data_IF_172303180829
#
_entry.id   IF_172303180829
#
_cell.length_a   1.000
_cell.length_b   1.000
_cell.length_c   1.000
_cell.angle_alpha   90.00
_cell.angle_beta   90.00
_cell.angle_gamma   90.00
#
_symmetry.space_group_name_H-M   'P 1'
#
loop_
_entity.id
_entity.type
_entity.pdbx_description
1 polymer ?
#
# COMPACT_ATOMS: atom_id res chain seq x y z
N UNK A 1 -0.15 -11.13 13.12
CA UNK A 1 0.00 -12.55 12.45
C UNK A 1 1.26 -12.84 12.96
N UNK A 2 1.99 -13.80 13.32
CA UNK A 2 3.56 -14.45 13.45
C UNK A 2 3.78 -14.20 11.90
N UNK A 3 4.83 -13.32 11.80
CA UNK A 3 5.64 -13.01 10.60
C UNK A 3 6.44 -14.07 9.62
N UNK A 4 7.38 -14.63 10.65
CA UNK A 4 8.28 -16.03 10.42
C UNK A 4 8.15 -16.73 9.12
N UNK A 5 8.65 -16.63 8.28
CA UNK A 5 7.97 -17.67 7.00
C UNK A 5 6.80 -17.18 5.79
N UNK A 6 6.34 -15.85 6.57
CA UNK A 6 5.37 -16.23 5.77
C UNK A 6 5.34 -15.36 4.11
N UNK A 7 4.55 -15.13 3.51
CA UNK A 7 5.22 -14.70 2.16
C UNK A 7 4.11 -13.39 1.94
N UNK A 8 4.55 -12.38 1.76
CA UNK A 8 4.56 -11.21 2.04
C UNK A 8 4.39 -10.49 0.09
N UNK A 9 3.26 -9.87 -0.01
CA UNK A 9 2.99 -9.03 -1.45
C UNK A 9 3.43 -7.89 -0.84
N UNK A 10 3.81 -6.89 -1.61
CA UNK A 10 4.14 -5.73 -1.25
C UNK A 10 4.43 -4.89 -2.57
N UNK A 11 3.27 -3.87 -3.25
CA UNK A 11 3.39 -3.39 -4.13
C UNK A 11 3.90 -1.77 -3.96
N UNK A 12 4.14 -1.62 -4.98
CA UNK A 12 5.14 -0.43 -5.07
C UNK A 12 6.41 0.12 -3.62
N UNK A 13 7.53 -1.01 -4.37
CA UNK A 13 8.87 -0.67 -3.31
C UNK A 13 10.35 -0.63 -4.18
N UNK A 14 10.13 0.51 -4.96
CA UNK A 14 11.47 0.81 -5.38
C UNK A 14 11.62 2.06 -4.41
N UNK A 15 11.04 2.61 -3.47
CA UNK A 15 11.33 3.70 -2.95
C UNK A 15 10.26 4.03 -1.89
N UNK A 16 10.61 4.52 -0.71
CA UNK A 16 9.39 5.40 0.29
C UNK A 16 8.80 4.38 1.24
N UNK A 17 7.80 4.04 1.43
CA UNK A 17 6.95 3.25 2.70
C UNK A 17 6.99 2.16 2.49
N UNK A 18 6.82 1.69 0.81
CA UNK A 18 7.03 0.23 0.52
C UNK A 18 8.27 -0.39 0.65
N UNK A 19 9.24 0.09 0.03
CA UNK A 19 10.67 -0.03 0.32
C UNK A 19 11.40 -0.38 1.63
N UNK A 20 10.91 0.86 2.85
CA UNK A 20 10.81 0.46 4.01
C UNK A 20 10.34 -0.72 4.64
N UNK A 21 9.38 -0.86 4.56
CA UNK A 21 8.24 -1.98 5.03
C UNK A 21 8.81 -2.92 4.11
N UNK A 22 9.36 -3.42 3.02
CA UNK A 22 10.24 -4.49 2.64
C UNK A 22 11.19 -4.87 3.50
N UNK A 23 12.26 -3.83 4.08
CA UNK A 23 13.35 -4.31 4.77
C UNK A 23 12.48 -4.94 6.89
N UNK A 24 11.72 -3.98 6.64
CA UNK A 24 11.58 -4.50 7.97
C UNK A 24 10.73 -5.69 7.99
N UNK A 25 9.78 -6.44 7.02
CA UNK A 25 9.48 -7.49 7.02
C UNK A 25 10.78 -8.62 6.77
N UNK A 26 11.64 -8.52 6.17
CA UNK A 26 12.67 -9.24 5.67
C UNK A 26 13.49 -9.67 7.30
N UNK A 27 13.24 -8.46 8.23
CA UNK A 27 13.90 -8.20 9.72
C UNK A 27 13.19 -9.55 10.62
N UNK A 28 11.77 -9.56 10.14
CA UNK A 28 10.84 -10.28 11.34
C UNK A 28 11.07 -11.94 10.52
N UNK A 29 11.98 -12.04 9.34
CA UNK A 29 11.82 -13.48 8.81
C UNK A 29 10.73 -13.43 7.76
N UNK A 30 10.15 -12.82 7.21
CA UNK A 30 9.38 -13.04 5.98
C UNK A 30 9.93 -12.89 4.31
N UNK A 31 9.41 -13.80 3.81
CA UNK A 31 9.61 -14.00 2.48
C UNK A 31 8.77 -12.77 2.01
N UNK A 32 9.55 -11.76 1.25
CA UNK A 32 8.70 -10.72 0.57
C UNK A 32 8.73 -10.91 -1.35
N UNK A 33 7.55 -10.79 -1.90
CA UNK A 33 7.69 -10.49 -3.22
C UNK A 33 7.19 -9.18 -3.50
N UNK A 34 8.12 -8.23 -3.78
CA UNK A 34 8.05 -7.01 -4.22
C UNK A 34 7.83 -6.67 -6.05
N UNK A 35 6.23 -6.25 -6.12
CA UNK A 35 6.09 -5.91 -7.10
C UNK A 35 5.92 -4.28 -7.56
N UNK A 36 6.14 -4.28 -8.94
CA UNK A 36 6.52 -2.94 -9.40
C UNK A 36 7.11 -2.70 -10.53
N UNK A 37 7.47 -1.49 -11.11
CA UNK A 37 7.65 -1.39 -12.44
C UNK A 37 9.37 -0.99 -12.98
N UNK A 38 9.73 -0.40 -11.69
CA UNK A 38 11.40 -0.15 -11.18
C UNK A 38 11.71 -1.55 -9.69
N UNK A 39 12.52 -2.17 -10.29
CA UNK A 39 13.45 -2.82 -8.86
C UNK A 39 14.01 -1.52 -7.89
N UNK A 40 14.12 -1.75 -6.62
CA UNK A 40 14.93 -1.09 -6.25
C UNK A 40 16.19 -1.63 -6.11
N UNK A 41 17.13 -0.83 -5.92
CA UNK A 41 18.65 -1.24 -5.48
C UNK A 41 18.72 -1.77 -4.38
N UNK A 42 18.69 -2.99 -3.81
CA UNK A 42 18.48 -3.76 -2.53
C UNK A 42 18.44 -5.36 -3.14
N UNK A 43 19.21 -6.17 -2.27
CA UNK A 43 19.02 -7.41 -2.63
C UNK A 43 19.28 -8.56 -1.28
N UNK A 44 18.20 -9.38 -1.02
CA UNK A 44 18.64 -9.90 0.08
C UNK A 44 17.84 -11.54 -0.55
N UNK A 45 18.15 -12.70 0.38
CA UNK A 45 17.34 -13.85 0.13
C UNK A 45 15.95 -13.65 0.35
N UNK A 46 15.67 -13.54 0.63
CA UNK A 46 14.08 -13.24 1.59
C UNK A 46 13.59 -11.90 0.38
N UNK A 47 14.31 -11.59 -0.27
CA UNK A 47 13.45 -10.35 -1.16
C UNK A 47 13.51 -10.75 -3.13
N UNK A 48 12.68 -11.33 -3.28
CA UNK A 48 12.45 -11.12 -4.83
C UNK A 48 11.67 -10.38 -5.30
N UNK A 49 11.86 -9.55 -6.59
CA UNK A 49 11.37 -8.15 -7.18
C UNK A 49 10.56 -9.60 -8.54
N UNK A 50 9.19 -9.10 -8.65
CA UNK A 50 8.85 -9.22 -10.00
C UNK A 50 7.71 -7.79 -10.32
N UNK A 51 8.43 -8.00 -12.08
CA UNK A 51 7.91 -6.41 -12.63
C UNK A 51 6.16 -6.28 -12.76
N UNK A 52 5.47 -5.26 -11.96
CA UNK A 52 4.24 -5.07 -12.15
C UNK A 52 4.07 -4.34 -12.38
N UNK A 53 2.86 -3.97 -13.47
CA UNK A 53 2.50 -2.54 -13.50
C UNK A 53 0.67 -2.91 -12.67
N UNK A 54 0.13 -2.39 -11.51
CA UNK A 54 -0.53 -2.63 -10.47
C UNK A 54 -1.83 -2.17 -11.62
N UNK A 55 -1.60 -0.87 -12.43
CA UNK A 55 -2.84 -0.33 -13.20
C UNK A 55 -3.30 -1.39 -14.53
N UNK A 56 -2.44 -2.29 -14.23
CA UNK A 56 -3.05 -3.56 -15.85
C UNK A 56 -3.17 -4.83 -15.02
N UNK A 57 -4.39 -5.21 -15.64
CA UNK A 57 -4.72 -6.50 -14.67
C UNK A 57 -3.97 -7.90 -15.59
N UNK A 58 -3.14 -7.63 -16.59
CA UNK A 58 -2.61 -9.05 -17.08
C UNK A 58 -1.45 -8.67 -16.45
N UNK A 59 -0.66 -7.82 -16.67
CA UNK A 59 0.66 -7.47 -15.62
C UNK A 59 0.46 -8.28 -13.94
N UNK A 60 -0.33 -7.44 -13.49
CA UNK A 60 -0.83 -8.40 -11.89
C UNK A 60 -0.73 -9.83 -12.17
N UNK A 61 -1.67 -10.75 -13.32
CA UNK A 61 -1.95 -11.88 -13.30
C UNK A 61 -0.62 -12.51 -13.48
N UNK A 62 0.33 -11.95 -14.03
CA UNK A 62 1.67 -12.22 -14.52
C UNK A 62 2.43 -12.63 -13.24
N UNK A 63 2.82 -11.30 -12.67
CA UNK A 63 3.30 -11.10 -11.38
C UNK A 63 2.85 -12.15 -10.27
N UNK A 64 1.48 -12.67 -10.65
CA UNK A 64 1.09 -13.18 -8.88
C UNK A 64 1.61 -14.65 -9.46
N UNK A 65 1.42 -15.12 -10.93
CA UNK A 65 1.67 -16.61 -11.48
C UNK A 65 3.42 -16.45 -11.63
N UNK A 66 4.30 -15.49 -11.75
CA UNK A 66 5.76 -15.53 -11.39
C UNK A 66 5.74 -15.86 -10.11
N UNK A 67 4.88 -14.86 -8.92
CA UNK A 67 5.28 -15.50 -7.78
C UNK A 67 4.96 -16.74 -6.92
N UNK A 68 4.09 -17.04 -6.73
CA UNK A 68 3.51 -18.64 -7.07
C UNK A 68 4.54 -19.06 -7.59
N UNK A 69 5.01 -19.53 -8.55
CA UNK A 69 5.93 -20.35 -9.34
C UNK A 69 7.16 -20.04 -8.50
N UNK A 70 7.63 -19.36 -8.32
CA UNK A 70 8.62 -19.43 -7.27
C UNK A 70 8.87 -19.20 -6.19
N UNK A 71 7.91 -19.12 -5.41
CA UNK A 71 7.91 -18.78 -3.81
C UNK A 71 6.74 -19.42 -3.39
N UNK A 72 6.28 -20.26 -4.27
CA UNK A 72 4.54 -21.25 -3.83
C UNK A 72 3.71 -19.90 -3.54
N UNK A 73 2.24 -20.42 -3.10
CA UNK A 73 0.46 -19.72 -3.30
C UNK A 73 0.55 -20.04 -2.04
N UNK A 74 1.23 -19.89 -0.61
CA UNK A 74 1.10 -19.46 0.60
C UNK A 74 0.85 -18.01 0.75
N UNK A 75 0.82 -17.43 0.14
CA UNK A 75 0.86 -15.81 0.32
C UNK A 75 -0.27 -15.40 1.39
N UNK A 76 0.25 -14.76 2.67
CA UNK A 76 -0.76 -14.50 3.52
C UNK A 76 -0.42 -13.08 4.29
N UNK A 77 0.21 -12.33 3.51
CA UNK A 77 0.11 -10.88 3.33
C UNK A 77 0.52 -10.28 2.06
N UNK A 78 -0.72 -9.26 1.75
CA UNK A 78 -0.78 -8.64 0.96
C UNK A 78 -0.72 -6.87 1.38
N UNK A 79 0.16 -6.42 0.61
CA UNK A 79 0.31 -4.71 0.94
C UNK A 79 0.11 -3.96 -0.34
N UNK A 80 -0.68 -3.04 -0.33
CA UNK A 80 -1.40 -2.40 -1.59
C UNK A 80 -0.74 -0.90 -0.85
N UNK A 81 0.60 -0.87 -1.48
CA UNK A 81 0.90 1.08 -1.53
C UNK A 81 1.05 1.12 -2.11
N UNK A 82 1.25 0.78 -3.71
CA UNK A 82 1.86 1.28 -4.68
C UNK A 82 0.57 2.71 -5.20
N UNK A 83 0.95 3.75 -5.35
CA UNK A 83 0.40 5.08 -5.72
C UNK A 83 0.88 6.29 -5.81
N UNK A 84 -0.15 6.99 -7.08
CA UNK A 84 0.51 8.49 -6.54
C UNK A 84 -0.33 9.56 -6.77
N UNK A 85 -0.25 10.61 -6.62
CA UNK A 85 -0.94 11.88 -6.90
C UNK A 85 -0.78 13.03 -7.18
N UNK A 86 -1.55 13.38 -8.38
CA UNK A 86 -1.14 14.92 -9.22
C UNK A 86 -2.41 15.90 -8.87
N UNK A 87 -1.93 17.18 -8.33
CA UNK A 87 -2.91 18.37 -8.17
C UNK A 87 -3.12 19.24 -9.21
N UNK A 88 -3.89 20.04 -9.26
CA UNK A 88 -4.55 20.84 -10.12
C UNK A 88 -6.03 21.21 -10.19
N UNK A 89 -6.04 22.31 -10.48
CA UNK A 89 -7.93 22.78 -10.85
C UNK A 89 -8.25 21.98 -11.46
N UNK A 90 -9.51 21.70 -11.31
CA UNK A 90 -10.76 20.44 -11.48
C UNK A 90 -11.27 21.27 -12.95
N UNK A 91 -11.26 22.03 -13.11
CA UNK A 91 -11.80 23.02 -14.50
C UNK A 91 -10.36 22.83 -15.56
N UNK A 92 -9.17 22.42 -15.05
CA UNK A 92 -7.96 22.11 -16.01
C UNK A 92 -7.38 21.20 -15.87
N UNK A 93 -7.86 20.08 -15.09
CA UNK A 93 -7.14 18.99 -15.03
C UNK A 93 -7.16 18.06 -16.24
N UNK A 94 -6.22 17.21 -16.24
CA UNK A 94 -6.36 16.31 -17.29
C UNK A 94 -6.90 15.20 -17.03
N UNK A 95 -7.23 14.84 -17.86
CA UNK A 95 -8.43 13.12 -18.20
C UNK A 95 -7.67 12.32 -18.02
N UNK A 96 -6.08 11.98 -18.52
CA UNK A 96 -5.40 11.40 -18.56
C UNK A 96 -4.85 10.88 -17.32
N UNK A 97 -4.38 12.09 -16.82
CA UNK A 97 -3.81 11.78 -14.88
C UNK A 97 -4.68 11.38 -14.17
N UNK A 98 -6.00 11.68 -14.26
CA UNK A 98 -7.54 11.29 -13.53
C UNK A 98 -7.19 9.95 -13.53
N UNK A 99 -7.48 9.64 -14.93
CA UNK A 99 -8.02 8.22 -15.07
C UNK A 99 -6.55 7.25 -14.23
N UNK A 100 -5.57 7.57 -14.78
CA UNK A 100 -4.07 6.74 -14.80
C UNK A 100 -4.14 6.54 -12.97
N UNK A 101 -4.80 7.84 -11.89
CA UNK A 101 -4.86 8.02 -10.53
C UNK A 101 -5.77 7.01 -9.94
N UNK A 102 -7.33 7.07 -11.18
CA UNK A 102 -7.93 5.48 -10.80
C UNK A 102 -7.39 4.09 -11.00
N UNK A 103 -6.97 4.17 -12.08
CA UNK A 103 -6.41 2.77 -12.39
C UNK A 103 -5.28 2.22 -11.31
N UNK A 104 -3.77 2.82 -11.34
CA UNK A 104 -3.22 2.67 -10.02
C UNK A 104 -3.70 2.76 -8.80
N UNK A 105 -4.18 3.71 -8.01
CA UNK A 105 -4.97 3.66 -6.62
C UNK A 105 -5.81 3.25 -6.47
N UNK A 106 -6.95 2.55 -6.91
CA UNK A 106 -8.08 2.31 -7.19
C UNK A 106 -8.09 0.94 -8.12
N UNK A 107 -8.12 0.70 -9.32
CA UNK A 107 -8.23 -0.76 -9.89
C UNK A 107 -7.67 -1.25 -9.83
N UNK A 108 -5.94 -0.85 -9.67
CA UNK A 108 -4.49 -1.80 -9.10
C UNK A 108 -4.71 -2.76 -7.69
N UNK A 109 -5.59 -1.69 -6.77
CA UNK A 109 -5.96 -2.86 -5.80
C UNK A 109 -7.25 -3.67 -5.53
N UNK A 110 -8.16 -3.20 -6.57
CA UNK A 110 -8.58 -4.67 -7.10
C UNK A 110 -8.08 -5.74 -7.51
N UNK A 111 -7.24 -5.53 -8.49
CA UNK A 111 -6.65 -6.66 -9.39
C UNK A 111 -5.39 -7.60 -8.27
N UNK A 112 -4.90 -6.92 -7.70
CA UNK A 112 -3.83 -7.82 -6.87
C UNK A 112 -5.25 -8.08 -5.57
N UNK A 113 -5.95 -7.74 -4.85
CA UNK A 113 -6.97 -8.52 -3.83
C UNK A 113 -7.40 -9.38 -4.33
N UNK A 114 -7.98 -9.20 -5.93
CA UNK A 114 -8.97 -10.32 -6.60
C UNK A 114 -8.37 -11.41 -6.62
N UNK A 115 -6.84 -11.37 -6.89
CA UNK A 115 -5.62 -12.47 -7.06
C UNK A 115 -5.40 -12.98 -5.89
N UNK A 116 -5.16 -12.51 -4.77
CA UNK A 116 -4.67 -13.54 -3.17
C UNK A 116 -5.50 -13.56 -2.31
N UNK A 117 -7.21 -13.52 -2.44
CA UNK A 117 -8.28 -13.48 -1.55
C UNK A 117 -8.40 -15.08 -1.24
N UNK A 118 -8.18 -15.48 -2.99
CA UNK A 118 -9.01 -17.14 -2.49
C UNK A 118 -8.08 -18.45 -1.98
N UNK A 119 -6.51 -17.62 -2.00
CA UNK A 119 -5.31 -18.35 -1.08
C UNK A 119 -5.47 -17.94 0.50
N UNK A 120 -6.09 -17.14 0.85
CA UNK A 120 -6.32 -16.36 1.95
C UNK A 120 -6.90 -16.77 2.46
N UNK A 121 -8.43 -17.07 1.63
CA UNK A 121 -9.63 -17.55 2.80
C UNK A 121 -9.84 -19.37 2.50
N UNK A 122 -8.83 -19.85 1.44
CA UNK A 122 -8.89 -20.85 1.90
C UNK A 122 -7.79 -21.57 3.63
N UNK A 123 -6.94 -21.12 3.61
CA UNK A 123 -6.20 -20.81 4.89
C UNK A 123 -6.82 -20.30 6.13
N UNK A 124 -7.63 -19.66 5.81
CA UNK A 124 -8.27 -19.17 7.17
C UNK A 124 -7.56 -18.13 7.73
N UNK A 125 -6.23 -17.46 7.19
CA UNK A 125 -5.47 -16.47 7.65
C UNK A 125 -5.10 -15.86 6.23
N UNK A 126 -4.87 -14.27 6.46
CA UNK A 126 -4.41 -13.40 5.96
C UNK A 126 -4.45 -11.80 6.51
N UNK A 127 -3.79 -10.88 5.83
CA UNK A 127 -3.61 -9.87 6.07
C UNK A 127 -3.77 -8.92 5.20
N UNK A 128 -4.51 -8.30 4.49
CA UNK A 128 -4.59 -7.45 2.94
C UNK A 128 -4.52 -5.51 4.12
N UNK A 129 -3.37 -5.28 4.08
CA UNK A 129 -2.81 -3.57 4.25
C UNK A 129 -2.48 -2.54 3.33
N UNK A 130 -3.95 -1.69 3.06
CA UNK A 130 -4.15 -0.74 2.29
C UNK A 130 -3.48 0.59 2.64
N UNK A 131 -2.64 1.03 1.89
CA UNK A 131 -2.37 2.71 2.14
C UNK A 131 -3.21 3.02 1.29
N UNK A 132 -3.79 4.10 2.35
CA UNK A 132 -4.55 5.10 2.03
C UNK A 132 -3.86 6.54 2.15
N UNK A 133 -4.65 7.95 2.22
CA UNK A 133 -3.83 9.09 3.05
C UNK A 133 -4.68 9.75 3.50
N UNK A 134 -4.69 10.71 4.71
CA UNK A 134 -5.34 11.30 4.95
C UNK A 134 -6.54 12.31 4.37
N UNK A 135 -5.93 12.18 3.07
CA UNK A 135 -6.80 12.93 1.67
C UNK A 135 -8.21 11.89 1.40
N UNK A 136 -7.98 10.40 2.15
CA UNK A 136 -8.88 9.58 2.50
C UNK A 136 -10.38 9.86 3.47
N UNK A 137 -9.38 10.68 4.17
CA UNK A 137 -10.42 11.06 5.46
C UNK A 137 -10.88 12.03 5.49
N UNK A 138 -10.70 13.51 4.31
CA UNK A 138 -10.91 14.93 4.32
C UNK A 138 -10.18 15.30 2.98
N UNK A 139 -11.15 16.36 2.41
CA UNK A 139 -11.06 17.17 1.24
C UNK A 139 -9.49 17.69 1.17
N UNK A 140 -8.84 18.11 0.14
CA UNK A 140 -7.55 18.89 0.17
C UNK A 140 -7.96 19.80 -1.64
N UNK A 141 -7.59 20.90 -1.07
CA UNK A 141 -7.60 22.01 -1.98
C UNK A 141 -6.52 21.59 -2.95
N UNK A 142 -7.25 21.39 -4.51
CA UNK A 142 -6.45 20.97 -5.74
C UNK A 142 -6.00 19.87 -6.10
N UNK A 143 -6.94 18.77 -5.30
CA UNK A 143 -6.25 17.11 -4.65
C UNK A 143 -7.72 16.22 -5.22
N UNK A 144 -8.69 17.14 -5.94
CA UNK A 144 -10.22 16.35 -5.79
C UNK A 144 -9.62 15.09 -6.56
N UNK A 145 -8.98 14.66 -7.59
CA UNK A 145 -8.83 13.15 -8.21
C UNK A 145 -8.03 12.40 -7.14
N UNK A 146 -7.29 12.80 -6.63
CA UNK A 146 -6.76 12.00 -5.43
C UNK A 146 -7.29 11.71 -4.57
N UNK A 147 -8.18 13.33 -3.94
CA UNK A 147 -8.54 12.50 -2.71
C UNK A 147 -9.81 11.56 -2.95
N UNK A 148 -10.65 11.21 -4.00
CA UNK A 148 -11.40 10.80 -4.75
C UNK A 148 -11.06 9.41 -4.35
N UNK A 149 -9.70 9.05 -5.24
CA UNK A 149 -9.33 7.63 -5.10
C UNK A 149 -9.28 7.65 -3.59
N UNK A 150 -8.41 7.95 -2.46
CA UNK A 150 -8.08 7.73 -1.51
C UNK A 150 -9.68 7.44 -0.26
N UNK A 151 -10.48 7.83 -0.58
CA UNK A 151 -12.21 7.81 -0.51
C UNK A 151 -12.18 6.57 -0.99
N UNK A 152 -12.13 6.07 -2.48
CA UNK A 152 -12.45 4.83 -2.73
C UNK A 152 -11.85 3.81 -1.76
N UNK A 153 -10.52 3.89 -2.00
CA UNK A 153 -9.65 2.95 -0.77
C UNK A 153 -10.13 2.71 0.35
N UNK A 154 -11.03 3.82 1.23
CA UNK A 154 -11.42 3.44 2.83
C UNK A 154 -12.61 2.66 2.24
N UNK A 155 -13.59 3.21 1.22
CA UNK A 155 -14.43 2.25 1.40
C UNK A 155 -14.27 1.19 0.20
N UNK A 156 -13.69 0.82 -0.43
CA UNK A 156 -13.24 -0.85 -0.88
C UNK A 156 -12.56 -1.40 0.42
N UNK A 157 -11.62 -1.17 1.29
CA UNK A 157 -11.28 -1.51 2.86
C UNK A 157 -12.56 -2.20 3.85
N UNK A 158 -13.21 -1.30 4.01
CA UNK A 158 -14.16 -1.83 4.97
C UNK A 158 -15.03 -2.38 4.57
N UNK A 159 -15.32 -2.62 2.83
CA UNK A 159 -16.52 -3.47 2.48
C UNK A 159 -15.64 -4.85 2.56
N UNK A 160 -14.31 -5.05 2.05
CA UNK A 160 -13.48 -6.01 1.93
C UNK A 160 -13.00 -6.39 3.78
N UNK A 161 -13.23 -5.90 4.94
CA UNK A 161 -13.83 -6.44 5.68
C UNK A 161 -14.15 -7.45 6.23
N UNK A 162 -15.23 -6.65 5.45
CA UNK A 162 -17.03 -7.49 6.03
C UNK A 162 -16.94 -8.51 5.09
N UNK A 163 -16.74 -8.85 3.97
CA UNK A 163 -16.53 -10.13 3.25
C UNK A 163 -15.58 -10.87 3.38
N UNK A 164 -14.77 -10.23 4.37
CA UNK A 164 -12.93 -11.64 4.92
C UNK A 164 -13.19 -12.27 6.17
N UNK A 165 -13.85 -11.39 7.15
CA UNK A 165 -13.24 -11.65 8.68
C UNK A 165 -13.71 -12.87 8.89
N UNK A 166 -14.90 -13.39 8.38
CA UNK A 166 -15.23 -14.92 8.66
C UNK A 166 -14.40 -16.08 7.99
N UNK A 167 -13.58 -15.60 6.87
CA UNK A 167 -12.82 -16.50 6.25
C UNK A 167 -10.70 -15.93 7.50
N UNK A 168 -10.89 -15.70 8.63
CA UNK A 168 -9.91 -15.05 9.27
C UNK A 168 -8.73 -14.21 8.36
N UNK A 169 -9.44 -13.38 7.38
CA UNK A 169 -8.86 -12.55 7.12
C UNK A 169 -8.86 -10.82 7.16
N UNK A 170 -7.94 -10.13 7.75
CA UNK A 170 -7.84 -8.94 8.12
C UNK A 170 -8.16 -8.13 6.79
N UNK A 171 -8.34 -6.99 6.81
CA UNK A 171 -7.86 -5.85 5.69
C UNK A 171 -8.04 -4.30 6.68
N UNK A 172 -6.83 -4.09 6.60
CA UNK A 172 -6.62 -2.72 7.47
C UNK A 172 -6.35 -1.78 6.81
N UNK A 173 -6.69 -0.31 6.57
CA UNK A 173 -6.37 0.65 6.23
C UNK A 173 -5.39 1.92 6.97
N UNK A 174 -4.46 2.02 6.17
CA UNK A 174 -3.67 3.22 7.04
C UNK A 174 -3.62 4.18 5.92
N UNK A 175 -3.92 5.70 6.55
CA UNK A 175 -4.21 7.06 5.88
C UNK A 175 -3.02 7.92 6.56
N UNK A 176 -1.70 7.91 6.07
CA UNK A 176 -0.51 8.49 6.46
C UNK A 176 -0.48 10.17 6.13
N UNK A 177 -0.48 10.96 6.42
CA UNK A 177 -0.18 12.63 6.45
C UNK A 177 1.04 12.91 5.55
N UNK A 178 1.85 13.94 5.52
CA UNK A 178 2.78 14.44 4.58
C UNK A 178 4.15 13.45 5.31
N UNK A 179 4.59 13.18 4.28
CA UNK A 179 5.61 12.29 4.30
C UNK A 179 6.63 12.56 3.51
N UNK A 180 7.91 12.52 3.81
CA UNK A 180 9.51 12.94 3.40
C UNK A 180 9.53 11.95 2.02
N UNK A 181 9.21 11.77 1.14
CA UNK A 181 9.33 11.25 -0.57
C UNK A 181 9.34 12.31 -1.51
N UNK A 182 9.48 11.15 -2.50
CA UNK A 182 9.54 12.12 -3.90
C UNK A 182 7.96 12.18 -4.18
N UNK A 183 7.29 12.20 -3.16
CA UNK A 183 5.75 12.08 -3.92
C UNK A 183 5.05 13.60 -4.36
N UNK A 184 5.99 14.33 -3.62
CA UNK A 184 5.65 16.00 -3.66
C UNK A 184 6.32 16.40 -4.73
N UNK A 185 7.09 15.75 -5.41
CA UNK A 185 8.06 16.82 -5.98
C UNK A 185 7.25 16.87 -7.47
N UNK A 186 6.11 16.73 -7.95
CA UNK A 186 5.17 16.76 -8.94
C UNK A 186 4.41 17.43 -7.99
N UNK A 187 4.43 18.02 -7.01
CA UNK A 187 3.21 18.69 -6.07
C UNK A 187 3.52 20.60 -6.45
N UNK A 188 3.23 21.68 -7.20
CA UNK A 188 3.30 22.57 -7.09
C UNK A 188 3.17 23.11 -5.93
N UNK A 189 4.11 24.02 -4.85
CA UNK A 189 4.30 24.12 -4.08
C UNK A 189 3.80 23.77 -2.46
N UNK A 190 4.20 22.49 -2.99
CA UNK A 190 4.55 21.76 -1.50
C UNK A 190 6.14 20.81 -1.78
N UNK A 191 7.05 21.50 -0.91
CA UNK A 191 8.20 20.80 -1.02
C UNK A 191 8.35 20.22 0.24
N UNK A 192 9.00 18.51 -0.14
CA UNK A 192 9.51 17.50 0.89
C UNK A 192 10.15 18.55 2.34
N UNK A 193 10.13 18.51 3.13
CA UNK A 193 10.96 19.09 4.52
C UNK A 193 10.82 18.06 5.93
N UNK A 194 11.68 18.58 6.34
CA UNK A 194 12.09 18.14 8.01
C UNK A 194 10.86 17.95 9.28
N UNK A 195 10.07 18.51 8.49
CA UNK A 195 8.56 18.48 9.43
C UNK A 195 7.95 17.74 9.10
N UNK A 196 7.95 16.63 8.08
CA UNK A 196 7.38 15.53 7.97
C UNK A 196 7.66 14.09 8.39
N UNK A 197 6.64 13.19 8.32
CA UNK A 197 6.91 11.60 8.82
C UNK A 197 8.24 11.54 7.51
N UNK A 198 8.72 10.37 8.21
CA UNK A 198 9.77 9.36 7.14
C UNK A 198 9.41 8.74 6.68
N UNK A 199 9.67 7.43 5.88
CA UNK A 199 9.00 6.68 5.19
C UNK A 199 8.67 5.56 6.43
N UNK A 200 9.77 5.22 6.87
CA UNK A 200 10.16 4.33 8.09
C UNK A 200 8.84 3.99 9.49
N UNK A 201 8.69 5.52 9.34
CA UNK A 201 8.38 5.99 10.74
C UNK A 201 6.64 5.31 10.65
N UNK A 202 6.03 5.25 8.77
CA UNK A 202 4.89 4.72 8.72
C UNK A 202 4.86 3.33 8.40
N UNK A 203 6.69 2.78 7.90
CA UNK A 203 6.30 1.73 7.84
C UNK A 203 7.05 0.67 9.23
N UNK A 204 6.93 1.47 10.09
CA UNK A 204 7.15 0.63 11.63
C UNK A 204 5.21 0.75 12.07
N UNK A 205 4.76 1.67 11.84
CA UNK A 205 3.34 1.79 12.07
C UNK A 205 2.60 0.73 11.55
N UNK A 206 3.10 0.04 9.73
CA UNK A 206 2.69 -0.70 9.33
C UNK A 206 2.83 -2.25 9.26
N UNK A 207 3.72 -2.41 9.90
CA UNK A 207 4.71 -3.66 10.46
C UNK A 207 3.99 -4.08 12.00
N UNK A 208 3.48 -2.84 12.80
CA UNK A 208 2.90 -3.15 14.13
C UNK A 208 1.62 -3.74 14.02
N UNK A 209 0.89 -3.17 12.99
CA UNK A 209 -0.58 -3.09 12.63
C UNK A 209 -0.46 -5.11 12.20
N UNK A 210 0.65 -5.08 11.48
CA UNK A 210 0.35 -6.75 11.03
C UNK A 210 0.71 -7.90 11.97
N UNK A 211 1.40 -7.42 12.91
CA UNK A 211 2.29 -8.38 14.16
C UNK A 211 0.85 -8.52 15.07
N UNK A 212 -0.25 -7.83 15.09
CA UNK A 212 -1.16 -7.88 16.06
C UNK A 212 -1.87 -9.48 16.33
N UNK A 213 -2.64 -10.01 17.29
CA UNK A 213 -3.20 -11.43 17.93
C UNK A 213 -4.08 -11.51 16.26
N UNK A 214 -4.25 -13.03 16.01
CA UNK A 214 -5.27 -13.16 14.85
C UNK A 214 -6.50 -12.72 15.39
N UNK A 215 -7.53 -13.18 16.58
CA UNK A 215 -8.24 -12.45 16.77
C UNK A 215 -8.11 -10.84 17.27
N UNK A 216 -7.39 -10.21 16.81
CA UNK A 216 -7.20 -8.67 17.12
C UNK A 216 -7.02 -7.89 15.83
N UNK A 217 -7.85 -6.82 15.07
CA UNK A 217 -7.97 -6.32 14.48
C UNK A 217 -8.15 -4.86 14.43
N UNK A 218 -7.14 -4.32 13.99
CA UNK A 218 -7.20 -2.87 13.56
C UNK A 218 -7.52 -2.42 12.51
N UNK A 219 -8.41 -1.54 12.30
CA UNK A 219 -8.90 -1.23 10.94
C UNK A 219 -8.83 -0.01 9.94
N UNK A 220 -8.38 0.93 11.21
CA UNK A 220 -7.76 2.24 10.47
C UNK A 220 -6.70 2.58 11.22
N UNK A 221 -5.86 3.39 10.99
CA UNK A 221 -4.56 3.75 10.93
C UNK A 221 -4.75 5.16 10.62
N UNK A 222 -4.90 6.20 11.73
CA UNK A 222 -4.22 7.84 11.32
C UNK A 222 -2.60 8.01 11.80
N UNK A 223 -1.64 8.61 10.47
CA UNK A 223 -0.88 8.89 10.75
C UNK A 223 -0.10 10.18 10.59
N UNK A 224 -0.32 11.37 11.53
CA UNK A 224 0.07 12.86 11.23
C UNK A 224 1.64 13.04 11.71
N UNK A 225 2.45 14.14 10.82
CA UNK A 225 3.53 14.59 11.83
C UNK A 225 3.02 15.47 12.95
N UNK A 226 3.50 15.61 13.83
CA UNK A 226 3.05 16.29 15.51
C UNK A 226 3.02 18.12 14.85
N UNK A 227 3.88 18.52 13.86
CA UNK A 227 4.12 19.81 13.55
C UNK A 227 4.63 20.25 12.53
N UNK A 228 3.25 20.17 11.62
CA UNK A 228 3.80 19.88 10.14
C UNK A 228 4.36 21.29 9.67
N UNK A 229 4.23 22.63 10.96
CA UNK A 229 4.17 23.90 10.07
C UNK A 229 6.09 24.45 10.85
N UNK A 230 6.62 23.17 11.69
CA UNK A 230 7.85 23.45 12.42
C UNK A 230 7.58 23.46 14.10
N UNK A 231 8.04 24.16 14.74
CA UNK A 231 8.18 25.49 15.63
C UNK A 231 7.71 26.83 15.48
N UNK A 232 6.69 27.44 16.03
CA UNK A 232 6.92 28.52 16.29
C UNK A 232 8.19 29.32 17.29
#
# INVERSE_FOLDING_TARGET
MELSNKIAVVTGVSKGIGFELVKLLIEKGSIVAGWGRTAPDYSHANFHFFTCDVANEDSVEKAFQETTTKLGSDIRILVNNAGFGVAGATETFSTEDWKAMFDTNVHGIFYTTKRLIPGMKAADEGHILNVASIAGLNGVNQMAGYAGTKHAVRGISHSLYMELRDFGVKVSTIYPGSIQTNFFDEIPGVDANENMMRPIDVAMTMLQTLETHPNYFVADVECRPLRPKGKK
#
